data_IF_895784734570
#
_entry.id   IF_895784734570
#
_cell.length_a   1.000
_cell.length_b   1.000
_cell.length_c   1.000
_cell.angle_alpha   90.00
_cell.angle_beta   90.00
_cell.angle_gamma   90.00
#
_symmetry.space_group_name_H-M   'P 1'
#
loop_
_entity.id
_entity.type
_entity.pdbx_description
1 polymer ?
#
# COMPACT_ATOMS: atom_id res chain seq x y z
N UNK A 1 13.35 -4.48 4.83
CA UNK A 1 13.26 -3.24 3.46
C UNK A 1 12.11 -3.46 3.37
N UNK A 2 10.95 -2.28 3.58
CA UNK A 2 9.86 -1.79 3.63
C UNK A 2 9.43 -1.54 2.03
N UNK A 3 8.40 -1.93 1.30
CA UNK A 3 8.12 -1.20 0.13
C UNK A 3 7.12 -0.07 -0.48
N UNK A 4 7.47 0.85 -0.55
CA UNK A 4 6.65 2.05 -0.85
C UNK A 4 5.87 1.92 -1.99
N UNK A 5 4.78 1.89 -2.18
CA UNK A 5 3.82 1.93 -3.26
C UNK A 5 2.90 3.29 -3.42
N UNK A 6 2.99 3.86 -4.73
CA UNK A 6 2.12 5.17 -5.00
C UNK A 6 1.37 5.04 -6.13
N UNK A 7 0.46 5.76 -6.84
CA UNK A 7 -0.22 5.80 -7.68
C UNK A 7 -1.28 6.77 -8.07
N UNK A 8 -1.45 7.12 -9.37
CA UNK A 8 -2.93 8.22 -9.14
C UNK A 8 -4.00 7.57 -8.98
N UNK A 9 -4.85 8.30 -8.15
CA UNK A 9 -5.97 7.21 -7.66
C UNK A 9 -7.16 7.49 -9.24
N UNK A 10 -6.84 8.61 -9.62
CA UNK A 10 -8.02 9.15 -10.63
C UNK A 10 -7.16 8.33 -12.31
N UNK A 11 -6.47 7.57 -12.32
CA UNK A 11 -5.73 6.56 -13.47
C UNK A 11 -6.33 5.30 -13.14
N UNK A 12 -6.40 4.87 -11.70
CA UNK A 12 -6.43 3.18 -11.24
C UNK A 12 -8.16 3.76 -10.75
N UNK A 13 -8.45 4.38 -10.57
CA UNK A 13 -10.55 4.35 -10.12
C UNK A 13 -9.91 3.94 -8.74
N UNK A 14 -8.73 4.10 -7.38
CA UNK A 14 -9.34 3.27 -5.97
C UNK A 14 -8.16 4.48 -5.41
N UNK A 15 -8.94 4.42 -4.37
CA UNK A 15 -8.19 5.50 -3.36
C UNK A 15 -7.60 5.23 -2.63
N UNK A 16 -6.23 5.49 -1.83
CA UNK A 16 -5.42 4.50 -1.01
C UNK A 16 -6.83 4.01 0.06
N UNK A 17 -6.97 5.00 0.89
CA UNK A 17 -7.76 3.99 1.96
C UNK A 17 -8.47 2.96 2.00
N UNK A 18 -9.52 3.23 -0.10
CA UNK A 18 -10.11 1.88 -0.50
C UNK A 18 -9.05 0.77 -0.68
N UNK A 19 -8.21 0.86 -1.16
CA UNK A 19 -7.08 0.18 -1.25
C UNK A 19 -6.75 -0.61 0.15
N UNK A 20 -6.63 -0.14 0.63
CA UNK A 20 -6.20 -0.82 2.38
C UNK A 20 -6.67 -1.18 2.90
N UNK A 21 -7.85 -0.96 3.13
CA UNK A 21 -9.05 -1.57 3.32
C UNK A 21 -9.28 -2.88 2.81
N UNK A 22 -9.15 -2.99 1.42
CA UNK A 22 -9.16 -4.19 0.97
C UNK A 22 -7.95 -5.01 1.01
N UNK A 23 -6.86 -5.07 1.38
CA UNK A 23 -5.89 -5.40 1.89
C UNK A 23 -5.49 -5.66 3.02
N UNK A 24 -5.90 -5.00 4.02
CA UNK A 24 -6.28 -5.18 5.60
C UNK A 24 -7.78 -6.64 5.84
N UNK A 25 -8.80 -6.56 4.64
CA UNK A 25 -9.63 -7.40 4.98
C UNK A 25 -9.45 -8.86 4.25
N UNK A 26 -8.51 -8.81 3.44
CA UNK A 26 -8.29 -9.42 2.50
C UNK A 26 -7.88 -10.67 2.89
N UNK A 27 -7.88 -11.68 1.99
CA UNK A 27 -7.38 -13.48 2.57
C UNK A 27 -5.98 -14.10 1.57
N UNK A 28 -4.98 -13.33 1.69
CA UNK A 28 -4.40 -13.18 3.15
C UNK A 28 -4.69 -11.32 3.59
N UNK A 29 -4.60 -11.97 4.56
CA UNK A 29 -4.55 -10.03 5.36
C UNK A 29 -3.17 -9.60 5.49
N UNK A 30 -2.94 -8.63 4.78
CA UNK A 30 -0.92 -7.53 4.12
C UNK A 30 -1.83 -6.61 5.27
N UNK A 31 -0.41 -6.63 5.93
CA UNK A 31 -0.10 -5.15 6.74
C UNK A 31 0.10 -4.35 6.15
N UNK A 32 -0.35 -2.76 6.06
CA UNK A 32 -0.18 -1.76 5.30
C UNK A 32 -0.19 -0.93 6.52
N UNK A 33 0.42 0.39 5.89
CA UNK A 33 0.10 2.06 6.47
C UNK A 33 0.21 3.05 5.70
N UNK A 34 -0.95 4.00 5.63
CA UNK A 34 -0.85 5.13 4.60
C UNK A 34 0.20 6.16 5.04
N UNK A 35 0.89 6.46 4.44
CA UNK A 35 1.68 7.55 4.22
C UNK A 35 1.59 8.67 3.53
N UNK A 36 0.12 9.80 4.69
CA UNK A 36 -0.63 11.33 3.91
C UNK A 36 0.60 12.10 3.48
N UNK A 37 0.43 13.16 2.17
CA UNK A 37 1.17 14.18 2.53
C UNK A 37 0.76 15.10 3.39
N UNK A 38 1.08 15.28 4.68
CA UNK A 38 0.89 16.24 5.80
C UNK A 38 1.95 17.63 5.85
N UNK A 39 1.48 18.47 5.02
CA UNK A 39 2.01 20.05 5.26
C UNK A 39 2.41 20.15 6.85
N UNK A 40 1.88 19.36 7.78
CA UNK A 40 3.15 19.65 9.21
C UNK A 40 4.36 18.92 9.40
N UNK A 41 4.28 17.71 8.89
CA UNK A 41 6.00 16.90 8.54
C UNK A 41 6.52 17.38 7.48
N UNK A 42 6.78 18.77 7.89
CA UNK A 42 8.50 19.71 7.18
C UNK A 42 9.47 18.51 6.51
N UNK A 43 10.07 17.70 7.54
CA UNK A 43 10.91 17.09 7.48
C UNK A 43 10.70 15.71 6.89
N UNK A 44 9.35 14.93 6.13
CA UNK A 44 9.53 14.17 5.42
C UNK A 44 8.71 14.80 4.10
N UNK A 45 10.33 14.65 3.44
CA UNK A 45 9.79 14.81 1.76
C UNK A 45 9.17 14.10 0.89
N UNK A 46 7.88 13.13 1.25
CA UNK A 46 7.23 12.68 0.52
C UNK A 46 6.32 13.44 -0.21
N UNK A 47 6.46 13.48 -1.53
CA UNK A 47 5.91 14.18 -2.67
C UNK A 47 4.33 13.61 -2.98
N UNK A 48 3.96 13.19 -2.48
CA UNK A 48 2.62 11.89 -2.95
C UNK A 48 2.22 11.03 -1.58
N UNK A 49 1.10 11.00 -2.06
CA UNK A 49 0.43 10.08 -0.71
C UNK A 49 0.61 8.08 -1.20
N UNK A 50 1.26 7.52 0.02
CA UNK A 50 1.92 6.37 -0.48
C UNK A 50 1.04 5.28 0.69
N UNK A 51 1.04 4.17 0.44
CA UNK A 51 1.27 2.95 1.46
C UNK A 51 2.25 2.42 1.72
N UNK A 52 3.01 1.54 2.62
CA UNK A 52 3.55 0.78 3.42
C UNK A 52 3.21 -0.53 3.29
N UNK A 53 3.87 -1.65 2.52
CA UNK A 53 3.81 -3.00 2.95
C UNK A 53 5.22 -3.13 3.99
N UNK A 54 4.81 -3.94 5.00
CA UNK A 54 5.60 -4.26 6.00
C UNK A 54 6.09 -5.56 6.11
N UNK A 55 7.22 -6.01 4.89
CA UNK A 55 7.75 -7.26 5.32
C UNK A 55 8.04 -8.17 6.55
N UNK A 56 8.27 -7.28 7.58
CA UNK A 56 8.82 -7.78 8.70
C UNK A 56 7.59 -8.69 9.23
N UNK A 57 6.55 -8.44 8.62
CA UNK A 57 5.12 -9.85 9.18
C UNK A 57 5.19 -10.78 8.06
N UNK A 58 5.59 -11.02 6.93
CA UNK A 58 5.73 -11.89 5.76
C UNK A 58 6.65 -13.20 5.73
N UNK A 59 5.99 -14.44 5.91
CA UNK A 59 7.15 -14.98 6.04
C UNK A 59 7.75 -15.62 4.10
N UNK A 60 8.48 -16.22 4.48
CA UNK A 60 9.56 -16.67 3.30
C UNK A 60 8.02 -17.17 2.27
N UNK A 61 8.10 -16.63 0.78
CA UNK A 61 7.25 -16.60 0.04
C UNK A 61 5.74 -16.08 -0.29
N UNK A 62 6.15 -15.22 0.91
CA UNK A 62 4.27 -14.65 0.92
C UNK A 62 4.76 -13.10 -0.14
N UNK A 63 5.77 -12.60 -0.22
CA UNK A 63 6.00 -11.54 -0.87
C UNK A 63 5.68 -11.69 -2.51
N UNK A 64 5.40 -12.49 -2.75
CA UNK A 64 5.00 -12.91 -4.19
C UNK A 64 3.41 -12.69 -3.83
N UNK A 65 2.79 -13.52 -2.77
CA UNK A 65 1.30 -13.45 -2.77
C UNK A 65 1.06 -12.01 -2.24
N UNK A 66 2.12 -11.11 -2.01
CA UNK A 66 1.54 -9.52 -1.11
C UNK A 66 1.04 -8.37 -2.99
N UNK A 67 2.70 -9.14 -4.08
CA UNK A 67 2.77 -8.59 -4.63
C UNK A 67 1.60 -8.86 -5.98
N UNK A 68 1.16 -10.12 -6.02
CA UNK A 68 -0.24 -10.81 -6.75
C UNK A 68 -1.34 -9.79 -6.38
N UNK A 69 -1.53 -10.17 -5.27
CA UNK A 69 -3.19 -9.58 -4.54
C UNK A 69 -2.37 -7.51 -4.89
N UNK A 70 -1.84 -7.01 -4.39
CA UNK A 70 -1.70 -5.45 -4.61
C UNK A 70 -2.10 -5.49 -6.62
N UNK A 71 -1.54 -6.24 -7.55
CA UNK A 71 -1.80 -6.24 -9.01
C UNK A 71 -3.70 -6.59 -8.82
N UNK A 72 -3.98 -7.46 -8.21
CA UNK A 72 -5.50 -7.32 -8.39
C UNK A 72 -6.38 -6.61 -7.60
N UNK A 73 -5.48 -5.99 -6.67
CA UNK A 73 -6.63 -4.93 -6.11
C UNK A 73 -6.08 -3.54 -7.10
N UNK A 74 -5.20 -3.15 -7.44
CA UNK A 74 -5.39 -2.38 -8.40
C UNK A 74 -5.47 -1.96 -9.79
N UNK A 75 -5.66 -3.28 -9.97
CA UNK A 75 -5.94 -3.91 -11.96
C UNK A 75 -7.84 -3.85 -12.04
N UNK A 76 -8.23 -4.27 -10.97
CA UNK A 76 -10.25 -3.83 -10.78
C UNK A 76 -10.47 -5.07 -11.32
#
# INVERSE_FOLDING_TARGET
PVAAVAWDEAAVGHTYEQVVAQLLDGDPRIAVRTRSRSAERLYDAYYEDEIRVYPDNLQPGEAEVVARRLREVLAG
#
